data_IF_318662224926
#
_entry.id   IF_318662224926
#
_cell.length_a   1.000
_cell.length_b   1.000
_cell.length_c   1.000
_cell.angle_alpha   90.00
_cell.angle_beta   90.00
_cell.angle_gamma   90.00
#
_symmetry.space_group_name_H-M   'P 1'
#
loop_
_entity.id
_entity.type
_entity.pdbx_description
1 polymer ?
#
# COMPACT_ATOMS: atom_id res chain seq x y z
N UNK A 1 -15.86 -10.28 1.40
CA UNK A 1 -15.02 -10.23 2.31
C UNK A 1 -13.42 -9.82 1.97
N UNK A 2 -13.03 -8.82 1.64
CA UNK A 2 -11.81 -8.14 1.57
C UNK A 2 -10.94 -7.40 2.48
N UNK A 3 -10.10 -8.34 2.86
CA UNK A 3 -8.51 -8.41 3.67
C UNK A 3 -7.59 -7.19 3.16
N UNK A 4 -7.57 -6.32 4.71
CA UNK A 4 -6.60 -5.48 4.08
C UNK A 4 -5.40 -5.78 5.55
N UNK A 5 -4.13 -6.23 4.60
CA UNK A 5 -2.98 -6.38 5.16
C UNK A 5 -1.68 -6.23 4.84
N UNK A 6 -0.82 -6.73 5.06
CA UNK A 6 1.04 -6.27 4.76
C UNK A 6 0.86 -7.47 3.14
N UNK A 7 1.33 -6.89 2.43
CA UNK A 7 1.24 -7.54 1.30
C UNK A 7 2.87 -8.50 1.19
N UNK A 8 3.86 -8.11 1.97
CA UNK A 8 5.15 -8.54 2.43
C UNK A 8 5.20 -9.98 3.00
N UNK A 9 3.82 -10.35 3.53
CA UNK A 9 3.97 -11.80 4.65
C UNK A 9 2.38 -11.96 4.19
N UNK A 10 2.43 -14.09 4.26
CA UNK A 10 1.38 -14.54 4.70
C UNK A 10 0.64 -14.22 5.73
N UNK A 11 1.71 -13.50 6.86
CA UNK A 11 0.42 -13.40 7.93
C UNK A 11 -0.08 -11.58 7.89
N UNK A 12 -0.77 -11.23 9.02
CA UNK A 12 -0.58 -9.98 9.13
C UNK A 12 0.77 -9.22 9.87
N UNK A 13 2.10 -9.75 10.30
CA UNK A 13 3.54 -9.32 10.13
C UNK A 13 4.19 -9.42 8.91
N UNK A 14 4.63 -8.03 8.53
CA UNK A 14 5.45 -8.05 7.19
C UNK A 14 6.96 -8.51 7.65
N UNK A 15 7.18 -9.19 8.69
CA UNK A 15 8.47 -9.79 9.12
C UNK A 15 8.65 -11.24 9.09
N UNK A 16 7.39 -12.01 8.80
CA UNK A 16 7.34 -13.37 8.98
C UNK A 16 7.69 -13.66 7.32
N UNK A 17 8.75 -13.77 7.06
CA UNK A 17 8.98 -14.46 4.92
C UNK A 17 8.78 -15.37 4.96
N UNK A 18 8.32 -15.98 3.66
CA UNK A 18 8.32 -17.46 3.09
C UNK A 18 7.06 -17.94 3.99
N UNK A 19 6.65 -19.56 4.81
CA UNK A 19 5.70 -19.82 4.84
C UNK A 19 5.69 -19.88 6.02
N UNK A 20 5.38 -18.68 6.89
CA UNK A 20 4.75 -18.82 8.61
C UNK A 20 3.17 -19.61 8.14
N UNK A 21 3.59 -20.44 9.64
CA UNK A 21 2.75 -21.41 10.48
C UNK A 21 2.23 -20.67 11.79
N UNK A 22 0.69 -21.09 12.03
CA UNK A 22 0.57 -21.01 13.58
C UNK A 22 0.46 -19.12 13.83
N UNK A 23 0.58 -17.76 12.52
CA UNK A 23 0.35 -16.96 13.27
C UNK A 23 -1.43 -16.65 13.52
N UNK A 24 -1.52 -16.12 14.63
CA UNK A 24 -3.00 -14.82 14.83
C UNK A 24 -2.79 -13.96 13.48
N UNK A 25 -4.23 -14.16 12.98
CA UNK A 25 -4.66 -12.60 12.20
C UNK A 25 -5.26 -11.46 13.35
N UNK A 26 -4.52 -10.33 13.38
CA UNK A 26 -5.24 -9.61 14.54
C UNK A 26 -5.75 -8.75 13.88
N UNK A 27 -7.28 -8.54 13.80
CA UNK A 27 -8.43 -7.37 12.94
C UNK A 27 -8.51 -6.44 14.28
N UNK A 28 -8.11 -5.09 13.78
CA UNK A 28 -8.42 -3.90 14.70
C UNK A 28 -9.20 -3.37 14.25
N UNK A 29 -10.13 -3.22 12.57
CA UNK A 29 -11.40 -2.69 12.44
C UNK A 29 -11.80 -3.35 11.44
N UNK A 30 -12.86 -2.96 11.11
CA UNK A 30 -14.03 -3.30 9.70
C UNK A 30 -14.95 -2.32 9.36
N UNK A 31 -13.96 -1.87 7.62
CA UNK A 31 -15.03 -0.68 7.29
C UNK A 31 -16.11 -1.51 6.39
N UNK A 32 -16.69 -0.63 6.19
CA UNK A 32 -18.12 -1.38 4.88
C UNK A 32 -18.06 -0.71 3.70
N UNK A 33 -17.96 -1.40 2.78
CA UNK A 33 -17.82 -1.11 1.43
C UNK A 33 -19.25 -0.78 0.76
N UNK A 34 -19.93 -1.06 1.23
CA UNK A 34 -21.64 -0.78 1.25
C UNK A 34 -22.04 -0.71 -0.48
N UNK A 35 -21.25 0.39 -0.93
CA UNK A 35 -21.07 0.02 -2.79
C UNK A 35 -20.94 -0.88 -3.54
N UNK A 36 -19.59 -1.74 -2.91
CA UNK A 36 -19.33 -2.49 -3.57
C UNK A 36 -19.24 -4.08 -3.34
N UNK A 37 -20.29 -4.23 -1.90
CA UNK A 37 -20.54 -5.28 -1.24
C UNK A 37 -19.79 -5.93 -0.73
N UNK A 38 -19.04 -5.39 0.09
CA UNK A 38 -18.02 -5.96 0.79
C UNK A 38 -17.26 -5.49 2.39
N UNK A 39 -17.04 -6.10 3.08
CA UNK A 39 -16.45 -5.39 4.46
C UNK A 39 -14.61 -5.78 4.19
N UNK A 40 -14.51 -4.91 4.53
CA UNK A 40 -13.01 -4.55 4.70
C UNK A 40 -12.31 -4.75 5.87
N UNK A 41 -11.87 -5.66 6.74
CA UNK A 41 -11.26 -6.17 8.08
C UNK A 41 -9.65 -5.62 7.80
N UNK A 42 -9.10 -4.42 8.45
CA UNK A 42 -8.10 -4.06 8.91
C UNK A 42 -7.12 -4.59 9.46
N UNK A 43 -5.93 -5.44 9.54
CA UNK A 43 -5.03 -5.93 10.18
C UNK A 43 -3.79 -5.40 10.73
N UNK A 44 -3.87 -4.09 10.32
CA UNK A 44 -2.32 -3.62 10.88
C UNK A 44 -2.54 -2.28 9.95
N UNK A 45 -1.51 -1.69 9.85
CA UNK A 45 -1.51 0.33 9.24
C UNK A 45 -1.14 -0.24 7.84
N UNK A 46 -2.78 0.09 6.95
CA UNK A 46 -2.59 0.30 5.89
C UNK A 46 -2.17 1.56 5.08
N UNK A 47 -1.76 1.93 4.37
CA UNK A 47 -1.24 3.39 4.06
C UNK A 47 -2.11 3.98 2.55
N UNK A 48 -3.27 4.38 2.79
CA UNK A 48 -3.60 5.19 2.15
C UNK A 48 -3.38 6.32 1.11
N UNK A 49 -2.67 6.62 2.11
CA UNK A 49 -2.04 8.21 1.48
C UNK A 49 -0.48 8.07 1.48
N UNK A 50 0.17 7.18 0.42
CA UNK A 50 1.87 7.76 0.06
C UNK A 50 2.08 9.15 -0.12
N UNK A 51 3.30 9.69 1.14
CA UNK A 51 3.96 10.86 0.78
C UNK A 51 5.02 10.99 0.18
N UNK A 52 5.48 12.09 -0.76
CA UNK A 52 6.79 12.25 -1.19
C UNK A 52 8.23 12.05 -0.61
N UNK A 53 9.13 11.37 -0.85
CA UNK A 53 10.67 11.02 -0.59
C UNK A 53 11.13 12.36 -0.48
N UNK A 54 12.62 12.36 0.48
CA UNK A 54 13.15 13.42 0.88
C UNK A 54 13.74 14.14 -0.50
N UNK A 55 14.18 13.61 -1.43
CA UNK A 55 14.21 13.56 -2.92
C UNK A 55 13.30 14.07 -3.99
N UNK A 56 11.81 14.11 -3.94
CA UNK A 56 10.78 14.06 -4.91
C UNK A 56 11.28 13.95 -6.36
N UNK A 57 10.94 12.92 -7.36
CA UNK A 57 11.00 13.10 -8.38
C UNK A 57 10.51 14.53 -9.71
N UNK A 58 9.53 15.32 -8.89
CA UNK A 58 9.22 16.07 -8.96
C UNK A 58 10.51 17.51 -9.42
N UNK A 59 11.19 17.28 -9.19
CA UNK A 59 12.41 18.31 -9.23
C UNK A 59 13.32 17.86 -10.27
N UNK A 60 12.95 16.52 -10.45
CA UNK A 60 14.01 16.38 -12.10
C UNK A 60 12.87 15.97 -13.26
N UNK A 61 11.59 16.51 -13.23
CA UNK A 61 10.47 16.47 -14.07
C UNK A 61 10.91 18.15 -14.92
N UNK A 62 11.21 17.79 -15.97
CA UNK A 62 11.13 19.10 -17.17
C UNK A 62 10.80 19.03 -18.36
N UNK A 63 10.64 19.99 -19.28
CA UNK A 63 10.34 19.93 -20.69
C UNK A 63 11.59 20.90 -21.20
N UNK A 64 11.56 20.09 -22.68
CA UNK A 64 13.06 20.64 -23.07
C UNK A 64 11.88 21.74 -24.20
N UNK A 65 13.00 22.53 -25.27
CA UNK A 65 12.54 23.68 -25.94
C UNK A 65 11.75 23.01 -27.00
N UNK A 66 11.76 21.41 -27.68
CA UNK A 66 11.52 20.36 -28.53
C UNK A 66 10.00 20.12 -27.88
N UNK A 67 9.67 20.36 -26.57
CA UNK A 67 8.23 19.73 -25.98
C UNK A 67 8.87 18.34 -25.45
N UNK A 68 9.89 17.93 -25.52
CA UNK A 68 9.95 16.40 -24.59
C UNK A 68 10.46 16.28 -23.14
N UNK A 69 9.60 15.51 -22.79
CA UNK A 69 9.28 15.57 -21.25
C UNK A 69 10.68 14.81 -20.68
N UNK A 70 11.09 15.21 -19.42
CA UNK A 70 12.32 14.56 -18.96
C UNK A 70 12.12 14.26 -17.48
N UNK A 71 12.64 13.38 -16.95
CA UNK A 71 12.88 12.99 -15.07
C UNK A 71 11.10 11.65 -14.96
N UNK A 72 10.55 12.00 -15.76
CA UNK A 72 9.11 10.56 -15.66
C UNK A 72 8.93 9.70 -15.78
N UNK A 73 10.57 8.80 -16.48
CA UNK A 73 10.56 7.59 -16.40
C UNK A 73 11.87 7.01 -16.11
#
# INVERSE_FOLDING_TARGET
VCIAKTQNSLSDNPSLLGRPKDFIVTVREIEIASGAGFLIPITGNIMRMPGLPAFPAAEQISIDNEGNITGLM
#
